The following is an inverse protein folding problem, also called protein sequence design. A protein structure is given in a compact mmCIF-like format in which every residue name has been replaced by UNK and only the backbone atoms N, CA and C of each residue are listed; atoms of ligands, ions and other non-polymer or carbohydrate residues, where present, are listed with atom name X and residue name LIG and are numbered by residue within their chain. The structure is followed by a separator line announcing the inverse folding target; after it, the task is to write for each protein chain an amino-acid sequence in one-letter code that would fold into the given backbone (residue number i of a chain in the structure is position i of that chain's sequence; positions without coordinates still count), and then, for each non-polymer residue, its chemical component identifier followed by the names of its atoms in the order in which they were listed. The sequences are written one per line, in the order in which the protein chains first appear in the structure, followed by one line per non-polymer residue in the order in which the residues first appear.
data_IF_963667630496
#
_entry.id   IF_963667630496
#
_cell.length_a   1.000
_cell.length_b   1.000
_cell.length_c   1.000
_cell.angle_alpha   90.00
_cell.angle_beta   90.00
_cell.angle_gamma   90.00
#
_symmetry.space_group_name_H-M   'P 1'
#
loop_
_entity.id
_entity.type
_entity.pdbx_description
1 polymer ?
#
# COMPACT_ATOMS: atom_id res chain seq x y z
N UNK A 1 -10.62 -1.59 -19.52
CA UNK A 1 -11.09 -1.55 -18.05
C UNK A 1 -10.61 -0.17 -17.24
N UNK A 2 -11.38 0.02 -16.33
CA UNK A 2 -10.94 0.98 -15.12
C UNK A 2 -9.88 0.44 -13.90
N UNK A 3 -9.13 0.84 -13.57
CA UNK A 3 -7.83 1.10 -12.86
C UNK A 3 -8.55 0.62 -11.46
N UNK A 4 -9.38 -0.33 -11.37
CA UNK A 4 -10.25 -0.30 -9.93
C UNK A 4 -9.42 -0.98 -9.36
N UNK A 5 -8.93 -1.19 -7.85
CA UNK A 5 -8.86 -2.31 -6.92
C UNK A 5 -9.41 -2.80 -6.05
N UNK A 6 -9.72 -3.79 -5.44
CA UNK A 6 -10.84 -4.65 -4.55
C UNK A 6 -9.61 -3.80 -3.26
N UNK A 7 -10.42 -3.92 -2.26
CA UNK A 7 -9.96 -3.69 -0.96
C UNK A 7 -10.86 -4.54 0.75
N UNK A 8 -10.18 -4.61 1.70
CA UNK A 8 -11.02 -5.14 2.51
C UNK A 8 -12.02 -4.54 3.50
N UNK A 9 -13.01 -4.62 3.59
CA UNK A 9 -14.27 -3.69 4.49
C UNK A 9 -13.39 -3.69 6.05
N UNK A 10 -12.24 -4.80 6.58
CA UNK A 10 -11.58 -4.92 7.57
C UNK A 10 -10.51 -3.34 7.50
N UNK A 11 -10.01 -3.05 6.38
CA UNK A 11 -9.14 -1.96 6.12
C UNK A 11 -9.69 -0.56 6.27
N UNK A 12 -10.46 -0.71 6.09
CA UNK A 12 -11.77 0.53 5.65
C UNK A 12 -12.47 0.55 7.55
N UNK A 13 -12.80 -0.24 8.10
CA UNK A 13 -13.06 -0.03 9.44
C UNK A 13 -11.98 -0.07 10.89
N UNK A 14 -10.97 -0.39 10.73
CA UNK A 14 -9.94 -0.25 10.93
C UNK A 14 -9.32 1.22 10.91
N UNK A 15 -9.36 1.83 9.92
CA UNK A 15 -8.91 3.58 9.18
C UNK A 15 -9.97 4.43 10.01
N UNK A 16 -11.80 4.17 9.74
CA UNK A 16 -12.41 4.59 10.17
C UNK A 16 -12.37 4.59 11.77
N UNK A 17 -11.95 3.60 12.69
CA UNK A 17 -12.01 3.90 13.84
C UNK A 17 -10.38 4.24 14.90
N UNK A 18 -9.45 4.65 13.59
CA UNK A 18 -8.28 5.34 13.61
C UNK A 18 -8.26 6.94 13.42
N UNK A 19 -8.94 7.08 12.39
CA UNK A 19 -9.82 8.37 12.39
C UNK A 19 -10.98 9.30 13.38
N UNK A 20 -11.85 7.88 13.64
CA UNK A 20 -12.71 9.15 14.39
C UNK A 20 -12.65 8.66 15.90
N UNK A 21 -11.68 7.63 16.32
CA UNK A 21 -11.44 7.42 17.71
C UNK A 21 -10.24 7.34 18.25
N UNK A 22 -9.15 8.12 17.21
CA UNK A 22 -7.59 7.56 17.62
C UNK A 22 -6.41 6.33 17.29
N UNK A 23 -5.25 6.65 17.81
CA UNK A 23 -4.74 5.80 17.71
C UNK A 23 -5.10 4.10 18.77
N UNK A 24 -5.12 2.93 18.12
CA UNK A 24 -5.48 1.75 18.65
C UNK A 24 -4.11 1.58 20.07
N UNK A 25 -4.20 1.39 20.81
CA UNK A 25 -2.55 1.08 21.35
C UNK A 25 -2.44 0.08 21.82
N UNK A 26 -3.95 -1.49 21.78
CA UNK A 26 -3.91 -2.85 21.85
C UNK A 26 -3.00 -3.29 20.93
N UNK A 27 -2.53 -4.87 21.72
CA UNK A 27 -1.69 -5.66 20.84
C UNK A 27 -2.54 -6.48 20.25
N UNK A 28 -1.49 -6.19 19.04
CA UNK A 28 -2.34 -7.02 17.89
C UNK A 28 -0.99 -8.12 17.28
N UNK A 29 -1.44 -8.97 16.00
CA UNK A 29 -0.17 -9.83 15.97
C UNK A 29 -0.81 -10.27 14.07
N UNK A 30 0.77 -10.56 13.86
CA UNK A 30 1.18 -11.12 12.49
C UNK A 30 0.58 -12.78 12.24
N UNK A 31 0.60 -13.94 11.67
CA UNK A 31 0.83 -14.89 11.53
C UNK A 31 1.61 -14.87 11.00
N UNK A 32 3.16 -16.00 11.31
CA UNK A 32 4.14 -16.28 10.84
C UNK A 32 4.26 -17.87 10.44
N UNK A 33 4.40 -18.37 9.36
CA UNK A 33 4.51 -19.44 8.95
C UNK A 33 5.94 -19.92 9.02
N UNK A 34 6.08 -21.07 9.97
CA UNK A 34 7.12 -22.09 9.47
C UNK A 34 6.92 -23.08 9.29
N UNK A 35 7.51 -22.67 7.64
CA UNK A 35 7.71 -24.31 7.01
C UNK A 35 8.59 -24.96 7.41
N UNK A 36 10.19 -24.84 8.08
CA UNK A 36 10.76 -26.03 8.83
C UNK A 36 10.49 -26.58 10.12
N UNK A 37 9.66 -26.31 10.92
CA UNK A 37 9.08 -26.92 11.61
C UNK A 37 7.67 -27.26 11.30
N UNK A 38 7.43 -26.96 10.08
CA UNK A 38 5.32 -27.36 9.84
C UNK A 38 4.56 -27.04 10.62
N UNK A 39 4.89 -25.82 11.25
CA UNK A 39 3.74 -24.96 12.15
C UNK A 39 3.84 -23.52 12.27
N UNK A 40 2.53 -22.32 12.50
CA UNK A 40 2.78 -21.52 12.87
C UNK A 40 2.96 -20.72 14.31
N UNK A 41 2.91 -19.24 14.29
CA UNK A 41 3.44 -18.24 15.56
C UNK A 41 2.43 -17.42 15.35
N UNK A 42 1.64 -16.46 16.31
CA UNK A 42 1.44 -15.23 16.50
C UNK A 42 2.46 -14.58 16.73
N UNK A 43 3.09 -13.56 15.65
CA UNK A 43 3.92 -12.34 16.48
C UNK A 43 3.58 -11.09 16.92
N UNK A 44 3.68 -10.58 17.79
CA UNK A 44 3.58 -10.24 18.67
C UNK A 44 3.69 -8.98 18.02
N UNK A 45 2.63 -7.52 18.00
CA UNK A 45 2.85 -6.27 17.14
C UNK A 45 1.67 -5.00 17.69
N UNK A 46 1.46 -3.86 16.96
CA UNK A 46 0.52 -3.18 17.58
C UNK A 46 -0.84 -2.97 16.24
N UNK A 47 -2.13 -2.50 17.18
CA UNK A 47 -2.81 -2.32 15.71
C UNK A 47 -2.70 -0.93 15.61
N UNK A 48 -2.27 -0.33 16.30
CA UNK A 48 -1.72 1.13 15.75
C UNK A 48 -0.46 1.16 14.86
N UNK A 49 0.60 0.04 14.18
CA UNK A 49 1.34 0.04 13.34
C UNK A 49 0.14 -0.50 11.99
N UNK A 50 -0.62 -1.54 12.20
CA UNK A 50 -1.42 -2.31 11.54
C UNK A 50 -2.29 -0.83 10.89
N UNK A 51 -3.38 -0.59 11.71
CA UNK A 51 -4.18 0.90 11.07
C UNK A 51 -3.36 1.84 10.51
N UNK A 52 -1.92 2.19 10.72
CA UNK A 52 -1.00 3.11 9.70
C UNK A 52 -0.54 2.69 8.37
N UNK A 53 -0.23 1.45 8.44
CA UNK A 53 0.03 0.28 6.75
C UNK A 53 -1.29 0.79 6.50
N UNK A 54 -2.83 0.33 6.80
CA UNK A 54 -3.40 0.46 5.95
C UNK A 54 -4.35 1.53 5.58
N UNK A 55 -4.10 2.85 6.22
CA UNK A 55 -4.42 3.93 6.15
C UNK A 55 -3.26 4.46 5.36
N UNK A 56 -2.10 4.33 4.57
CA UNK A 56 -1.30 4.68 4.01
C UNK A 56 -1.69 3.64 2.43
N UNK A 57 -2.08 2.32 2.45
CA UNK A 57 -1.90 2.06 1.21
C UNK A 57 -3.81 2.31 0.92
N UNK A 58 -4.37 2.56 1.92
CA UNK A 58 -6.02 3.46 1.35
C UNK A 58 -5.37 4.50 0.48
N UNK A 59 -4.81 5.95 1.46
CA UNK A 59 -4.64 7.02 0.52
C UNK A 59 -3.74 6.69 -0.66
N UNK A 60 -2.86 6.18 -0.75
CA UNK A 60 -2.36 5.61 -2.01
C UNK A 60 -3.46 5.74 -3.13
N UNK A 61 -4.43 4.41 -2.31
CA UNK A 61 -5.36 3.90 -3.61
C UNK A 61 -6.71 5.16 -3.90
N UNK A 62 -6.52 5.94 -2.99
CA UNK A 62 -7.56 7.08 -3.38
C UNK A 62 -6.95 7.86 -4.02
N UNK A 63 -5.85 8.15 -4.44
CA UNK A 63 -4.92 9.43 -5.29
C UNK A 63 -4.68 8.68 -6.74
N UNK A 64 -4.83 7.39 -6.44
CA UNK A 64 -4.03 6.88 -7.80
C UNK A 64 -4.96 5.69 -8.87
N UNK A 65 -5.91 5.49 -7.67
CA UNK A 65 -7.16 3.96 -8.46
C UNK A 65 -8.55 4.86 -9.18
N UNK A 66 -8.85 4.31 -9.69
CA UNK A 66 -10.23 4.44 -10.34
C UNK A 66 -11.12 4.67 -9.36
N UNK A 67 -11.27 3.50 -8.72
CA UNK A 67 -12.16 3.13 -8.23
C UNK A 67 -11.87 1.95 -6.75
N UNK A 68 -12.27 2.05 -5.60
CA UNK A 68 -12.14 1.40 -4.50
C UNK A 68 -12.98 0.32 -4.28
N UNK A 69 -12.95 -1.25 -4.68
CA UNK A 69 -14.00 -2.30 -4.79
C UNK A 69 -14.28 -2.24 -3.14
N UNK A 70 -15.31 -2.91 -2.59
CA UNK A 70 -15.46 -3.23 -1.15
C UNK A 70 -16.62 -4.11 -1.10
N UNK A 71 -16.79 -5.01 -0.30
CA UNK A 71 -17.71 -5.97 -0.32
C UNK A 71 -19.00 -5.15 0.65
N UNK A 72 -20.33 -5.54 -0.38
CA UNK A 72 -21.65 -4.66 0.37
C UNK A 72 -22.05 -5.13 1.09
N UNK A 73 -22.01 -6.65 1.40
CA UNK A 73 -22.63 -7.55 2.62
C UNK A 73 -22.12 -6.59 3.97
N UNK A 74 -20.82 -6.01 3.74
CA UNK A 74 -20.13 -5.53 5.07
C UNK A 74 -20.11 -4.30 5.48
N UNK A 75 -20.98 -3.39 4.58
CA UNK A 75 -20.46 -1.72 4.58
C UNK A 75 -20.80 -1.27 5.85
N UNK A 76 -21.71 -1.77 6.36
CA UNK A 76 -22.20 -1.11 8.12
C UNK A 76 -21.16 -1.81 8.64
N UNK A 77 -19.90 -2.59 8.71
CA UNK A 77 -19.00 -1.91 9.43
C UNK A 77 -17.59 -0.56 9.10
N UNK A 78 -18.07 0.36 8.43
CA UNK A 78 -17.28 1.50 8.10
C UNK A 78 -18.09 2.66 7.73
N UNK A 79 -18.76 2.47 6.76
CA UNK A 79 -20.30 3.25 6.42
C UNK A 79 -21.41 3.75 7.40
N UNK A 80 -20.85 4.43 8.10
CA UNK A 80 -22.05 4.82 9.00
C UNK A 80 -22.44 6.44 8.99
N UNK A 81 -23.13 6.74 10.11
CA UNK A 81 -22.89 7.78 10.28
C UNK A 81 -21.53 8.77 10.56
N UNK A 82 -21.13 10.25 10.25
CA UNK A 82 -20.37 10.61 10.33
C UNK A 82 -18.57 9.71 10.28
N UNK A 83 -19.01 9.02 9.37
CA UNK A 83 -17.49 8.21 8.85
C UNK A 83 -16.86 9.33 8.36
N UNK A 84 -15.52 8.77 8.25
CA UNK A 84 -14.69 9.55 7.48
C UNK A 84 -14.29 9.64 6.02
N UNK A 85 -15.32 8.60 5.47
CA UNK A 85 -15.24 8.33 3.96
C UNK A 85 -16.18 8.75 3.38
N UNK A 86 -17.15 9.47 3.87
CA UNK A 86 -18.73 9.93 3.29
C UNK A 86 -18.06 10.79 1.92
N UNK A 87 -17.58 11.80 1.79
CA UNK A 87 -17.14 12.19 1.10
C UNK A 87 -16.72 11.35 -0.82
N UNK A 88 -15.95 10.25 -0.08
CA UNK A 88 -14.90 9.75 -1.19
C UNK A 88 -15.97 8.25 -1.54
N UNK A 89 -16.99 8.24 -0.93
CA UNK A 89 -18.22 7.38 -1.34
C UNK A 89 -18.72 7.91 -2.17
N UNK A 90 -19.57 9.60 -2.06
CA UNK A 90 -20.44 10.57 -2.62
C UNK A 90 -19.66 10.61 -4.49
N UNK A 91 -18.39 10.69 -4.31
CA UNK A 91 -17.70 10.85 -5.19
C UNK A 91 -16.89 9.11 -6.28
N UNK A 92 -17.89 8.33 -5.81
CA UNK A 92 -17.46 7.12 -6.29
C UNK A 92 -16.35 6.72 -6.37
N UNK A 93 -15.09 6.79 -5.60
CA UNK A 93 -13.87 6.77 -5.10
C UNK A 93 -13.77 5.62 -4.47
N UNK A 94 -14.86 5.19 -3.35
CA UNK A 94 -15.29 4.13 -2.44
C UNK A 94 -16.47 3.56 -2.92
N UNK A 95 -16.61 2.32 -3.47
CA UNK A 95 -17.62 2.24 -4.12
C UNK A 95 -17.90 0.52 -3.70
N UNK A 96 -18.89 0.04 -3.16
CA UNK A 96 -19.70 -1.02 -3.06
C UNK A 96 -19.62 -1.64 -4.19
N UNK A 97 -19.18 -3.22 -3.94
CA UNK A 97 -19.65 -4.19 -5.35
C UNK A 97 -19.96 -5.28 -4.78
N UNK A 98 -21.44 -5.98 -5.33
CA UNK A 98 -21.69 -7.30 -4.94
C UNK A 98 -20.94 -8.92 -5.39
N UNK A 99 -20.05 -8.66 -4.69
CA UNK A 99 -19.06 -9.69 -5.13
C UNK A 99 -19.65 -11.44 -5.08
N UNK A 100 -20.61 -11.14 -3.69
CA UNK A 100 -21.56 -12.67 -3.60
C UNK A 100 -22.44 -13.10 -4.35
N UNK A 101 -22.86 -12.42 -5.43
CA UNK A 101 -24.15 -12.54 -5.81
C UNK A 101 -23.72 -13.82 -6.96
N UNK A 102 -22.54 -14.29 -7.16
CA UNK A 102 -22.47 -15.37 -7.79
C UNK A 102 -21.11 -15.67 -7.22
N UNK A 103 -21.50 -16.24 -5.93
CA UNK A 103 -20.45 -16.74 -4.88
C UNK A 103 -20.05 -18.29 -5.24
N UNK A 104 -20.79 -18.90 -6.21
CA UNK A 104 -20.70 -20.49 -7.06
C UNK A 104 -18.90 -20.13 -7.95
N UNK A 105 -18.93 -18.94 -8.57
CA UNK A 105 -17.95 -18.27 -9.33
C UNK A 105 -16.63 -18.52 -8.49
N UNK A 106 -16.82 -18.14 -7.41
CA UNK A 106 -15.96 -17.94 -6.46
C UNK A 106 -15.00 -18.76 -5.76
N UNK A 107 -15.92 -20.07 -5.69
CA UNK A 107 -16.11 -21.72 -4.63
C UNK A 107 -14.47 -22.12 -5.13
N UNK A 108 -14.56 -22.20 -6.65
CA UNK A 108 -13.04 -23.28 -7.15
C UNK A 108 -12.09 -22.33 -6.49
N UNK A 109 -11.64 -21.05 -7.41
CA UNK A 109 -10.81 -19.92 -7.17
C UNK A 109 -10.04 -20.34 -5.14
N UNK A 110 -10.91 -19.71 -4.81
CA UNK A 110 -11.45 -20.24 -3.16
C UNK A 110 -10.62 -21.09 -2.52
N UNK A 111 -10.98 -22.32 -2.96
CA UNK A 111 -10.76 -23.66 -2.21
C UNK A 111 -9.57 -23.98 -2.63
N UNK A 112 -8.68 -23.76 -3.75
CA UNK A 112 -7.23 -23.56 -4.21
C UNK A 112 -6.28 -22.41 -3.52
N UNK A 113 -7.01 -20.78 -3.07
CA UNK A 113 -6.06 -20.16 -2.57
C UNK A 113 -5.69 -21.40 -0.74
N UNK A 114 -7.22 -21.30 -0.39
CA UNK A 114 -7.08 -22.26 0.89
C UNK A 114 -5.61 -23.24 0.92
N UNK A 115 -5.72 -24.18 0.11
CA UNK A 115 -4.93 -25.21 -0.02
C UNK A 115 -3.50 -24.58 -0.39
N UNK A 116 -3.34 -23.59 -0.93
CA UNK A 116 -2.29 -22.75 -0.93
C UNK A 116 -1.79 -21.58 0.17
N UNK A 117 -2.33 -21.43 1.38
CA UNK A 117 -2.23 -20.51 2.60
C UNK A 117 -1.99 -21.46 4.09
N UNK A 118 -2.72 -22.53 3.74
CA UNK A 118 -2.90 -23.64 4.67
C UNK A 118 -1.30 -24.52 4.34
N UNK A 119 -0.27 -24.01 4.75
CA UNK A 119 0.84 -24.79 3.89
C UNK A 119 1.39 -25.32 5.13
N UNK A 120 1.36 -25.53 6.59
CA UNK A 120 1.80 -26.04 7.52
C UNK A 120 0.53 -26.91 8.04
N UNK A 121 0.71 -28.28 8.40
CA UNK A 121 -0.01 -29.19 9.34
C UNK A 121 -1.54 -28.45 10.49
N UNK A 122 -0.22 -27.78 11.46
CA UNK A 122 -1.12 -26.75 11.99
C UNK A 122 -2.20 -26.00 11.68
N UNK A 123 -2.14 -25.64 10.41
CA UNK A 123 -2.45 -24.23 9.40
C UNK A 123 -3.95 -24.82 9.14
N UNK A 124 -3.78 -26.18 8.11
CA UNK A 124 -4.50 -27.34 8.01
C UNK A 124 -5.64 -27.61 9.13
N UNK A 125 -5.11 -28.39 10.05
CA UNK A 125 -5.53 -28.66 11.37
C UNK A 125 -6.67 -27.29 11.69
N UNK A 126 -6.07 -26.16 11.98
CA UNK A 126 -6.97 -25.04 12.79
C UNK A 126 -7.85 -24.51 11.65
N UNK A 127 -7.77 -24.24 10.08
CA UNK A 127 -8.46 -24.17 9.49
C UNK A 127 -9.36 -25.17 9.28
N UNK A 128 -9.38 -26.14 9.36
CA UNK A 128 -10.61 -27.16 9.54
C UNK A 128 -11.14 -27.24 10.67
N UNK A 129 -11.02 -27.19 12.00
CA UNK A 129 -11.72 -26.70 13.10
C UNK A 129 -12.25 -25.27 12.78
N UNK A 130 -12.01 -24.39 12.32
CA UNK A 130 -12.63 -22.88 12.06
C UNK A 130 -14.04 -23.52 10.74
N UNK A 131 -13.97 -24.40 9.98
CA UNK A 131 -15.00 -24.75 8.50
C UNK A 131 -15.80 -25.83 9.62
N UNK A 132 -15.77 -26.81 10.44
CA UNK A 132 -16.23 -27.17 11.09
C UNK A 132 -17.54 -26.54 12.14
N UNK A 133 -16.32 -26.08 13.14
CA UNK A 133 -17.16 -24.89 13.74
C UNK A 133 -18.55 -24.38 12.78
N UNK A 134 -18.03 -23.37 11.98
CA UNK A 134 -18.85 -22.46 11.48
C UNK A 134 -19.77 -23.05 10.77
N UNK A 135 -20.04 -24.42 10.20
CA UNK A 135 -20.94 -25.03 9.62
C UNK A 135 -22.07 -25.98 10.40
N UNK A 136 -21.66 -26.36 11.61
CA UNK A 136 -22.17 -26.45 12.77
C UNK A 136 -22.87 -25.41 13.86
N UNK A 137 -22.21 -24.26 13.70
CA UNK A 137 -22.34 -23.56 14.96
C UNK A 137 -22.32 -21.86 14.58
N UNK A 138 -22.46 -21.73 13.16
CA UNK A 138 -21.53 -20.25 12.51
C UNK A 138 -20.97 -19.58 12.91
N UNK A 139 -20.01 -20.43 13.59
CA UNK A 139 -18.59 -19.55 14.97
C UNK A 139 -17.34 -20.21 14.16
N UNK A 140 -16.58 -19.63 14.14
CA UNK A 140 -15.24 -20.09 13.61
C UNK A 140 -14.32 -19.71 15.27
N UNK A 141 -13.82 -21.00 15.65
CA UNK A 141 -13.18 -20.79 16.55
C UNK A 141 -12.03 -20.14 16.92
N UNK A 142 -10.89 -20.34 15.70
CA UNK A 142 -9.84 -19.89 15.60
C UNK A 142 -10.13 -18.07 14.97
N UNK A 143 -10.89 -17.66 15.88
CA UNK A 143 -11.06 -16.21 14.63
C UNK A 143 -10.36 -15.37 13.92
N UNK A 144 -9.65 -15.22 14.55
CA UNK A 144 -8.08 -14.30 13.43
C UNK A 144 -7.57 -14.93 12.63
N UNK A 145 -7.06 -16.27 12.91
CA UNK A 145 -6.57 -17.01 11.56
C UNK A 145 -7.65 -17.43 10.58
N UNK A 146 -9.25 -17.37 11.10
CA UNK A 146 -10.19 -17.31 9.42
C UNK A 146 -10.24 -16.31 8.88
N UNK A 147 -10.54 -15.04 9.57
CA UNK A 147 -10.22 -13.53 9.41
C UNK A 147 -9.20 -13.94 8.23
N UNK A 148 -7.67 -13.88 8.52
CA UNK A 148 -6.49 -14.43 7.24
C UNK A 148 -7.09 -14.56 6.68
N UNK A 149 -6.81 -16.05 6.76
CA UNK A 149 -6.44 -17.04 5.69
C UNK A 149 -7.92 -17.72 4.96
N UNK A 150 -8.98 -17.81 5.56
CA UNK A 150 -10.48 -17.78 5.19
C UNK A 150 -10.62 -16.85 4.44
N UNK A 151 -10.75 -15.34 5.15
CA UNK A 151 -10.85 -14.52 4.56
C UNK A 151 -10.29 -13.65 3.29
N UNK A 152 -8.93 -14.33 3.47
CA UNK A 152 -7.96 -13.32 2.41
C UNK A 152 -8.16 -14.26 1.52
N UNK A 153 -7.99 -15.90 1.45
CA UNK A 153 -8.70 -17.22 0.40
C UNK A 153 -9.71 -16.35 -0.50
N UNK A 154 -10.71 -15.68 -0.29
CA UNK A 154 -11.99 -15.33 -0.54
C UNK A 154 -11.81 -13.66 -1.10
N UNK A 155 -10.82 -12.97 -0.78
CA UNK A 155 -10.60 -11.94 -1.35
C UNK A 155 -9.51 -12.31 -2.60
N UNK A 156 -8.51 -13.67 -2.16
CA UNK A 156 -7.99 -13.40 -3.59
C UNK A 156 -8.39 -14.14 -4.61
N UNK A 157 -9.53 -14.92 -4.35
CA UNK A 157 -10.39 -15.26 -4.97
C UNK A 157 -11.43 -14.45 -6.25
N UNK A 158 -11.63 -13.16 -4.93
CA UNK A 158 -12.11 -12.07 -6.05
C UNK A 158 -11.32 -11.55 -7.16
N UNK A 159 -10.25 -11.33 -6.37
CA UNK A 159 -9.34 -10.54 -7.24
C UNK A 159 -9.18 -11.40 -8.27
N UNK A 160 -9.08 -12.60 -8.34
CA UNK A 160 -8.68 -13.13 -9.74
C UNK A 160 -10.12 -13.47 -10.39
N UNK A 161 -11.18 -13.60 -9.94
CA UNK A 161 -12.68 -13.74 -10.78
C UNK A 161 -12.89 -12.49 -11.50
N UNK A 162 -12.85 -11.79 -10.95
CA UNK A 162 -13.55 -10.27 -11.22
C UNK A 162 -11.97 -9.67 -11.76
N UNK A 163 -11.02 -10.17 -12.00
CA UNK A 163 -9.73 -9.65 -13.09
C UNK A 163 -9.13 -8.13 -12.05
N UNK A 164 -9.51 -7.86 -10.84
CA UNK A 164 -8.72 -6.92 -10.07
C UNK A 164 -7.66 -6.82 -9.21
N UNK A 165 -7.26 -5.80 -9.17
CA UNK A 165 -5.69 -5.57 -8.13
C UNK A 165 -6.45 -6.09 -6.87
N UNK A 166 -5.74 -6.25 -5.62
CA UNK A 166 -6.27 -6.28 -4.74
C UNK A 166 -5.32 -5.79 -3.55
N UNK A 167 -6.01 -4.73 -3.01
CA UNK A 167 -5.12 -4.00 -2.04
C UNK A 167 -5.28 -4.46 -0.61
N UNK A 168 -4.92 -5.67 -0.11
CA UNK A 168 -4.91 -6.54 1.39
C UNK A 168 -4.81 -5.22 2.66
N UNK A 169 -5.53 -6.18 3.51
CA UNK A 169 -5.25 -5.44 4.72
C UNK A 169 -3.79 -5.70 5.01
N UNK A 170 -2.96 -5.15 6.03
CA UNK A 170 -1.76 -5.50 6.19
C UNK A 170 -1.12 -6.64 6.83
N UNK A 171 -2.21 -7.24 7.54
CA UNK A 171 -2.12 -8.69 8.20
C UNK A 171 -1.56 -9.67 7.50
N UNK A 172 -3.04 -9.70 6.42
CA UNK A 172 -3.16 -10.69 5.02
C UNK A 172 -2.08 -10.55 4.14
N UNK A 173 -1.72 -9.28 4.19
CA UNK A 173 -0.39 -8.69 3.25
C UNK A 173 0.28 -9.58 3.50
N UNK A 174 1.34 -9.18 5.14
CA UNK A 174 2.06 -10.15 5.60
C UNK A 174 2.00 -11.92 5.40
N UNK A 175 0.60 -12.16 5.68
CA UNK A 175 0.20 -13.60 5.76
C UNK A 175 0.69 -14.26 4.08
N UNK A 176 0.26 -13.63 3.07
CA UNK A 176 0.78 -13.97 1.96
C UNK A 176 1.93 -13.64 1.48
N UNK A 177 2.98 -12.90 1.51
CA UNK A 177 4.23 -13.02 1.54
C UNK A 177 5.21 -13.93 2.18
N UNK A 178 4.74 -14.28 3.67
CA UNK A 178 5.53 -15.94 3.76
C UNK A 178 4.73 -17.00 3.30
N UNK A 179 3.80 -17.09 3.19
CA UNK A 179 3.42 -17.85 1.82
C UNK A 179 3.88 -17.90 0.63
N UNK A 180 3.93 -16.77 0.09
CA UNK A 180 4.85 -16.98 -1.24
C UNK A 180 3.62 -16.69 -2.20
N UNK A 181 2.57 -16.25 -1.63
CA UNK A 181 1.26 -15.48 -2.88
C UNK A 181 1.50 -14.49 -3.09
N UNK A 182 2.23 -14.05 -4.19
CA UNK A 182 2.04 -12.62 -4.88
C UNK A 182 0.55 -12.58 -5.21
N UNK A 183 0.13 -11.71 -4.77
CA UNK A 183 -1.07 -11.12 -4.51
C UNK A 183 -1.47 -10.36 -6.63
N UNK A 184 -2.19 -11.72 -7.12
CA UNK A 184 -2.43 -11.55 -8.64
C UNK A 184 -2.46 -10.64 -9.34
N UNK A 185 -1.81 -10.56 -10.23
CA UNK A 185 -2.32 -9.51 -11.35
C UNK A 185 -1.15 -7.90 -10.69
N UNK A 186 0.06 -7.80 -10.99
CA UNK A 186 1.27 -6.65 -10.90
C UNK A 186 0.38 -5.91 -11.92
N UNK A 187 -1.04 -4.49 -11.28
CA UNK A 187 -1.37 -3.64 -12.05
C UNK A 187 -0.19 -2.99 -12.11
N UNK A 188 -0.75 -1.81 -12.54
CA UNK A 188 -0.23 -0.49 -13.12
C UNK A 188 0.36 0.58 -11.89
N UNK A 189 -0.06 0.30 -10.89
CA UNK A 189 -0.02 1.30 -10.06
C UNK A 189 0.64 0.35 -8.89
N UNK A 190 0.86 -0.76 -8.60
CA UNK A 190 2.01 -1.75 -7.99
C UNK A 190 2.99 -1.81 -8.52
N UNK A 191 3.25 -1.97 -10.49
CA UNK A 191 4.29 -1.75 -10.78
C UNK A 191 5.28 0.17 -10.65
N UNK A 192 4.15 0.81 -10.41
CA UNK A 192 5.19 2.20 -10.24
C UNK A 192 5.42 2.18 -9.05
N UNK A 193 4.22 1.82 -7.77
CA UNK A 193 4.49 1.97 -6.39
C UNK A 193 5.62 1.02 -6.33
N UNK A 194 6.26 0.15 -6.52
CA UNK A 194 7.10 -0.51 -6.39
C UNK A 194 8.71 -0.08 -7.43
N UNK A 195 8.71 0.42 -8.24
CA UNK A 195 9.75 1.29 -9.07
C UNK A 195 10.31 2.61 -8.17
N UNK A 196 8.99 2.91 -7.69
CA UNK A 196 9.16 4.27 -6.39
C UNK A 196 9.76 4.02 -5.19
N UNK A 197 9.47 2.72 -4.60
CA UNK A 197 9.90 2.98 -3.40
C UNK A 197 11.16 1.75 -3.94
N UNK A 198 11.56 1.50 -4.42
CA UNK A 198 12.97 0.37 -4.81
C UNK A 198 14.42 2.07 -5.18
N UNK A 199 13.70 3.05 -6.04
CA UNK A 199 14.71 4.29 -6.56
C UNK A 199 15.14 4.84 -4.86
N UNK A 200 13.78 5.28 -4.13
CA UNK A 200 13.95 6.11 -3.17
C UNK A 200 14.59 5.08 -2.32
N UNK A 201 14.29 3.48 -1.81
CA UNK A 201 15.35 2.69 -1.21
C UNK A 201 16.97 2.80 -1.76
N UNK A 202 17.03 2.82 -2.76
CA UNK A 202 18.36 3.45 -3.57
C UNK A 202 19.31 4.72 -2.73
N UNK A 203 18.54 5.97 -3.16
CA UNK A 203 18.56 7.09 -2.35
C UNK A 203 19.17 7.28 -1.16
N UNK A 204 17.79 6.34 -0.30
CA UNK A 204 18.91 6.33 0.99
C UNK A 204 19.88 5.84 1.48
N UNK A 205 20.31 4.56 0.39
CA UNK A 205 21.26 3.34 0.87
C UNK A 205 22.73 4.82 1.05
N UNK A 206 22.58 5.41 -0.25
CA UNK A 206 23.94 5.75 -0.44
C UNK A 206 23.89 7.37 0.31
N UNK A 207 23.27 7.37 1.34
CA UNK A 207 23.09 8.89 2.27
C UNK A 207 23.88 8.24 3.49
N UNK A 208 23.41 7.33 3.76
CA UNK A 208 24.23 6.51 4.74
C UNK A 208 25.82 5.63 5.04
N UNK A 209 26.35 6.25 3.90
CA UNK A 209 28.00 5.50 3.25
C UNK A 209 28.54 6.36 3.67
N UNK A 210 28.11 7.82 4.48
CA UNK A 210 28.95 9.03 4.62
C UNK A 210 28.73 9.95 5.49
N UNK A 211 27.85 9.51 6.22
CA UNK A 211 27.25 11.11 6.69
C UNK A 211 26.06 10.77 8.30
N UNK A 212 26.18 10.85 9.20
CA UNK A 212 25.69 10.61 10.39
C UNK A 212 23.90 11.21 10.31
N UNK A 213 23.36 11.66 9.05
CA UNK A 213 22.26 12.13 9.02
C UNK A 213 21.11 10.62 8.74
N UNK A 214 20.74 10.13 10.31
CA UNK A 214 20.17 9.65 10.36
C UNK A 214 18.13 10.27 10.21
N UNK A 215 18.41 11.06 9.04
CA UNK A 215 17.05 11.33 8.46
C UNK A 215 16.53 11.26 7.34
N UNK A 216 16.77 10.22 6.68
CA UNK A 216 15.97 9.32 5.24
C UNK A 216 15.72 8.20 5.05
N UNK A 217 15.72 7.57 6.28
CA UNK A 217 15.53 6.13 6.37
C UNK A 217 13.57 5.84 6.36
N UNK A 218 12.65 6.45 6.42
CA UNK A 218 11.30 6.19 6.47
C UNK A 218 10.68 5.66 5.03
N UNK A 219 10.36 3.98 5.09
CA UNK A 219 9.72 3.27 4.64
C UNK A 219 8.35 3.25 3.96
N UNK A 220 7.94 4.56 3.65
CA UNK A 220 7.11 5.07 3.24
C UNK A 220 6.46 5.30 1.82
N UNK A 221 5.57 5.06 1.38
CA UNK A 221 5.27 5.83 -0.39
C UNK A 221 4.80 7.00 0.07
N UNK A 222 5.23 8.26 -1.17
CA UNK A 222 5.75 9.40 -0.61
C UNK A 222 4.38 10.17 -1.01
N UNK A 223 3.10 10.15 -1.52
CA UNK A 223 1.68 10.23 -1.63
C UNK A 223 1.35 10.32 -0.31
N UNK A 224 0.86 9.28 0.82
CA UNK A 224 0.95 9.19 2.42
C UNK A 224 1.28 10.74 3.07
N UNK A 225 2.94 10.80 2.23
CA UNK A 225 3.59 11.91 2.56
C UNK A 225 3.07 13.26 2.96
N UNK A 226 2.80 13.42 1.43
CA UNK A 226 2.32 14.53 1.02
C UNK A 226 0.56 14.73 1.68
N UNK A 227 0.01 13.75 1.53
CA UNK A 227 -1.44 14.27 2.42
C UNK A 227 -0.90 14.31 4.04
N UNK A 228 -0.31 13.25 4.17
CA UNK A 228 0.46 14.20 6.04
C UNK A 228 0.79 15.82 5.80
N UNK A 229 1.51 16.30 4.99
CA UNK A 229 2.13 17.69 4.95
C UNK A 229 1.05 18.62 4.41
N UNK A 230 0.16 18.32 4.17
CA UNK A 230 -0.89 19.40 3.80
C UNK A 230 -2.12 19.07 4.78
N UNK A 231 -2.28 18.02 5.52
CA UNK A 231 -3.37 18.38 6.28
C UNK A 231 -3.25 18.95 7.72
N UNK A 232 -3.80 19.37 8.21
CA UNK A 232 -3.70 19.91 9.32
C UNK A 232 -4.07 19.39 10.89
N UNK A 233 -4.95 18.03 10.27
CA UNK A 233 -5.74 17.35 11.76
C UNK A 233 -5.91 16.09 10.88
N UNK A 234 -5.73 14.89 11.68
CA UNK A 234 -6.08 13.43 11.15
C UNK A 234 -7.46 13.17 10.07
N UNK A 235 -8.41 14.31 10.44
CA UNK A 235 -9.28 14.02 10.02
C UNK A 235 -9.73 14.82 8.53
N UNK A 236 -8.61 15.90 8.60
CA UNK A 236 -8.53 16.42 6.75
C UNK A 236 -7.57 15.28 5.65
N UNK A 237 -7.19 14.67 6.20
CA UNK A 237 -6.16 13.48 5.64
C UNK A 237 -7.22 12.73 4.65
N UNK A 238 -8.30 12.31 4.34
CA UNK A 238 -9.19 11.86 3.52
C UNK A 238 -9.60 12.85 2.24
N UNK A 239 -9.92 13.63 2.74
CA UNK A 239 -10.39 15.09 2.02
C UNK A 239 -9.15 15.79 0.92
N UNK A 240 -7.97 15.80 2.06
CA UNK A 240 -6.52 16.25 1.39
C UNK A 240 -6.01 14.76 0.28
N UNK A 241 -6.20 13.81 0.34
CA UNK A 241 -6.64 12.88 -0.41
C UNK A 241 -7.11 13.02 -1.66
N UNK A 242 -8.44 13.30 -1.72
CA UNK A 242 -9.54 13.29 -2.83
C UNK A 242 -8.57 14.55 -3.41
N UNK A 243 -8.03 15.97 -3.03
CA UNK A 243 -7.64 16.96 -3.59
C UNK A 243 -6.06 17.11 -4.23
N UNK A 244 -5.69 15.59 -3.65
CA UNK A 244 -4.27 15.24 -4.60
C UNK A 244 -4.70 14.33 -5.51
N UNK A 245 -5.91 13.89 -5.63
CA UNK A 245 -6.24 12.71 -6.38
C UNK A 245 -6.82 13.68 -7.48
N UNK A 246 -7.26 14.72 -7.47
CA UNK A 246 -7.44 15.87 -8.90
C UNK A 246 -6.22 16.35 -9.72
N UNK A 247 -5.38 16.87 -8.58
CA UNK A 247 -3.63 16.76 -9.09
C UNK A 247 -3.33 16.00 -10.13
N UNK A 248 -3.10 14.82 -9.37
CA UNK A 248 -2.53 13.36 -10.02
C UNK A 248 -3.24 13.05 -11.56
N UNK A 249 -4.12 13.44 -11.80
CA UNK A 249 -5.42 13.30 -12.61
C UNK A 249 -4.53 12.64 -14.07
N UNK A 250 -3.40 13.24 -14.31
CA UNK A 250 -2.74 12.82 -15.88
C UNK A 250 -2.06 11.46 -15.67
N UNK A 251 -1.39 11.52 -14.21
CA UNK A 251 -0.49 9.83 -13.75
C UNK A 251 -1.86 9.08 -13.28
N UNK A 252 -3.08 9.08 -12.93
CA UNK A 252 -3.95 8.48 -12.98
C UNK A 252 -4.60 8.44 -14.78
N UNK A 253 -4.85 8.94 -15.13
CA UNK A 253 -4.99 8.32 -17.19
C UNK A 253 -4.19 7.69 -17.76
N UNK A 254 -2.55 8.06 -17.18
CA UNK A 254 -1.68 7.36 -18.05
C UNK A 254 -1.85 5.86 -17.12
N UNK A 255 -1.90 5.41 -16.01
CA UNK A 255 -1.92 4.65 -15.41
C UNK A 255 -2.85 3.60 -15.67
N UNK A 256 -4.06 4.18 -16.16
CA UNK A 256 -5.61 3.41 -16.71
C UNK A 256 -4.83 2.90 -18.09
N UNK A 257 -4.31 3.76 -18.97
CA UNK A 257 -4.03 2.94 -20.82
C UNK A 257 -2.88 1.72 -19.81
N UNK A 258 -1.92 2.19 -19.29
CA UNK A 258 -1.11 0.97 -18.80
C UNK A 258 -2.06 -0.04 -18.21
N UNK A 259 -2.89 0.03 -17.24
CA UNK A 259 -3.55 -0.98 -16.81
C UNK A 259 -4.49 -1.89 -18.06
N UNK A 260 -5.03 -0.97 -18.90
CA UNK A 260 -6.01 -2.03 -20.19
C UNK A 260 -4.49 -2.19 -21.24
N UNK A 261 -3.40 -1.94 -21.22
CA UNK A 261 -2.17 -2.27 -22.26
C UNK A 261 -1.97 -3.65 -21.34
N UNK A 262 -1.89 -3.90 -20.03
CA UNK A 262 -1.72 -4.90 -19.14
C UNK A 262 -2.91 -6.30 -19.48
N UNK A 263 -3.77 -5.26 -19.16
CA UNK A 263 -5.44 -6.78 -19.61
C UNK A 263 -5.38 -7.19 -20.74
N UNK A 264 -4.90 -6.14 -21.90
CA UNK A 264 -5.28 -6.64 -23.51
C UNK A 264 -4.16 -7.46 -23.72
N UNK A 265 -3.10 -8.19 -22.53
CA UNK A 265 -2.11 -8.66 -23.13
C UNK A 265 -1.64 -8.00 -24.21
N UNK A 266 -0.97 -6.60 -24.68
CA UNK A 266 -1.34 -6.32 -25.82
C UNK A 266 0.83 -5.42 -25.57
N UNK A 267 1.71 -6.90 -26.36
CA UNK A 267 2.98 -6.37 -25.87
C UNK A 267 3.53 -5.26 -26.35
N UNK A 268 3.24 -4.37 -27.61
CA UNK A 268 3.85 -3.91 -27.87
C UNK A 268 3.69 -2.57 -26.94
N UNK A 269 2.14 -2.28 -26.72
CA UNK A 269 2.07 -1.28 -25.70
C UNK A 269 2.31 -1.15 -24.47
N UNK A 270 2.28 -2.63 -23.38
CA UNK A 270 2.95 -2.54 -22.67
C UNK A 270 4.31 -1.97 -22.68
N UNK A 271 5.10 -2.57 -23.50
CA UNK A 271 6.69 -2.11 -23.47
C UNK A 271 6.79 -0.58 -23.94
N UNK A 272 5.97 0.28 -24.33
CA UNK A 272 5.68 1.86 -24.51
C UNK A 272 5.76 1.88 -23.18
N UNK A 273 4.62 1.88 -22.11
CA UNK A 273 4.83 1.61 -20.75
C UNK A 273 6.03 1.61 -20.09
N UNK A 274 6.29 0.18 -19.78
CA UNK A 274 7.94 -0.37 -19.12
C UNK A 274 8.86 0.63 -20.08
N UNK A 275 9.16 1.71 -20.90
CA UNK A 275 10.42 2.25 -21.14
C UNK A 275 10.14 3.55 -20.55
N UNK A 276 9.26 4.13 -20.70
CA UNK A 276 9.02 5.23 -19.46
C UNK A 276 9.30 5.22 -18.41
N UNK A 277 9.07 4.30 -17.40
CA UNK A 277 9.41 4.24 -16.49
C UNK A 277 10.94 3.20 -16.57
N UNK A 278 11.48 2.55 -17.55
CA UNK A 278 12.78 2.10 -17.31
C UNK A 278 13.75 3.59 -17.47
N UNK A 279 13.23 4.71 -18.59
CA UNK A 279 13.82 5.41 -18.65
C UNK A 279 13.55 6.80 -17.15
N UNK A 280 12.72 6.63 -16.74
CA UNK A 280 13.33 7.86 -15.18
C UNK A 280 14.18 6.53 -14.42
N UNK A 281 13.71 5.27 -14.19
CA UNK A 281 14.96 4.45 -13.37
C UNK A 281 16.27 4.76 -13.96
N UNK A 282 16.80 5.40 -15.12
CA UNK A 282 17.82 5.18 -15.60
C UNK A 282 18.67 7.05 -15.22
N UNK A 283 17.02 7.30 -15.71
CA UNK A 283 17.66 9.04 -14.87
C UNK A 283 17.60 9.44 -13.39
N UNK A 284 17.25 8.84 -12.77
CA UNK A 284 17.48 8.48 -11.43
C UNK A 284 18.89 7.91 -10.86
N UNK A 285 19.38 6.79 -11.53
CA UNK A 285 20.70 6.15 -11.45
C UNK A 285 21.82 7.48 -11.89
N UNK A 286 21.73 7.99 -12.75
CA UNK A 286 22.44 8.64 -13.53
C UNK A 286 22.75 10.24 -12.40
N UNK A 287 21.51 10.23 -11.98
CA UNK A 287 21.34 11.73 -10.90
C UNK A 287 22.52 11.43 -9.56
N UNK A 288 22.10 9.91 -9.22
CA UNK A 288 22.74 9.60 -8.15
C UNK A 288 24.38 8.99 -8.33
N UNK A 289 24.36 8.69 -9.63
CA UNK A 289 25.62 8.23 -9.94
C UNK A 289 26.41 9.54 -10.24
N UNK A 290 26.13 10.85 -10.29
CA UNK A 290 26.83 11.93 -10.48
C UNK A 290 27.05 12.93 -9.56
N UNK A 291 26.51 12.12 -8.58
CA UNK A 291 27.03 13.18 -6.68
C UNK A 291 28.15 13.03 -6.73
N UNK A 292 29.25 13.71 -6.95
CA UNK A 292 30.80 13.76 -6.31
C UNK A 292 30.76 13.12 -4.91
N UNK A 293 31.44 12.36 -4.67
CA UNK A 293 31.83 12.16 -3.10
C UNK A 293 32.42 13.69 -2.02
N UNK A 294 32.38 14.50 -2.98
CA UNK A 294 32.97 15.57 -2.15
C UNK A 294 31.84 16.39 -2.14
N UNK A 295 30.99 16.62 -2.78
CA UNK A 295 30.13 17.54 -2.74
C UNK A 295 29.36 17.85 -1.61
N UNK A 296 28.95 19.34 -1.00
CA UNK A 296 28.28 19.45 0.28
C UNK A 296 26.90 19.19 0.14
N UNK A 297 26.77 18.72 1.18
CA UNK A 297 25.49 17.92 1.91
C UNK A 297 24.10 18.77 1.28
N UNK A 298 23.82 18.25 0.70
CA UNK A 298 22.55 18.79 0.09
C UNK A 298 20.99 18.77 0.94
N UNK A 299 20.53 19.80 1.38
CA UNK A 299 19.55 19.99 2.27
C UNK A 299 18.40 20.00 1.49
N UNK A 300 17.74 18.69 0.53
CA UNK A 300 16.65 18.53 -0.44
C UNK A 300 15.52 19.45 0.69
N UNK A 301 15.74 20.72 -0.06
CA UNK A 301 14.46 21.53 0.03
C UNK A 301 13.91 21.45 -1.18
N UNK A 302 12.41 21.55 -1.19
CA UNK A 302 11.49 21.92 -2.22
C UNK A 302 11.76 23.32 -3.17
N UNK A 303 12.69 23.04 -4.28
CA UNK A 303 13.64 24.09 -4.36
C UNK A 303 14.57 23.92 -5.01
N UNK A 304 15.51 23.96 -5.96
CA UNK A 304 17.04 24.33 -6.73
C UNK A 304 17.36 22.52 -6.62
N UNK A 305 17.09 21.74 -7.36
CA UNK A 305 17.90 20.71 -8.54
C UNK A 305 18.49 21.59 -9.76
N UNK A 306 19.00 23.01 -9.19
CA UNK A 306 19.62 23.03 -10.23
C UNK A 306 21.42 22.59 -10.31
N UNK A 307 21.88 21.51 -10.68
CA UNK A 307 23.35 20.94 -10.66
C UNK A 307 23.30 20.63 -12.25
N UNK A 308 24.47 20.43 -13.00
CA UNK A 308 24.86 20.79 -14.07
C UNK A 308 25.15 19.34 -14.46
N UNK A 309 24.33 18.56 -15.47
CA UNK A 309 24.52 16.72 -15.58
C UNK A 309 25.40 17.22 -16.99
N UNK A 310 27.00 16.67 -16.81
CA UNK A 310 27.75 16.33 -18.20
C UNK A 310 27.33 15.62 -18.45
N UNK A 311 25.65 15.22 -19.08
CA UNK A 311 25.54 14.13 -20.15
C UNK A 311 23.98 14.31 -20.39
N UNK A 312 24.01 13.55 -21.81
CA UNK A 312 22.74 13.65 -22.33
C UNK A 312 21.42 14.66 -22.33
N UNK A 313 21.45 15.84 -23.08
CA UNK A 313 20.66 16.79 -22.37
C UNK A 313 18.89 16.56 -22.77
N UNK A 314 19.16 15.37 -23.81
CA UNK A 314 17.92 15.11 -24.31
C UNK A 314 16.82 14.39 -23.11
N UNK A 315 17.37 13.87 -22.85
CA UNK A 315 17.11 12.79 -21.35
C UNK A 315 16.39 13.84 -20.13
N UNK A 316 17.20 14.92 -19.75
CA UNK A 316 16.90 15.75 -18.82
C UNK A 316 15.90 16.66 -19.08
N UNK A 317 15.61 17.24 -20.40
CA UNK A 317 14.48 17.94 -20.74
C UNK A 317 13.46 17.10 -20.86
N UNK A 318 13.28 15.88 -21.41
CA UNK A 318 11.97 14.67 -21.41
C UNK A 318 11.81 14.60 -19.90
N UNK A 319 12.47 14.22 -19.19
CA UNK A 319 12.13 13.84 -17.28
C UNK A 319 11.50 15.53 -16.70
N UNK A 320 11.69 16.49 -16.93
CA UNK A 320 11.04 17.74 -16.67
C UNK A 320 9.49 18.02 -16.93
N UNK A 321 8.91 17.36 -17.80
CA UNK A 321 7.49 17.02 -18.18
C UNK A 321 6.69 15.81 -18.13
N UNK A 322 5.21 16.64 -17.64
CA UNK A 322 4.52 15.41 -18.02
C UNK A 322 4.40 14.11 -16.75
N UNK A 323 4.04 13.37 -17.06
CA UNK A 323 4.23 11.81 -16.08
C UNK A 323 5.50 11.70 -15.72
N UNK A 324 6.71 11.87 -16.55
CA UNK A 324 8.19 11.65 -15.96
C UNK A 324 8.43 12.86 -14.83
N UNK A 325 7.69 14.25 -14.91
CA UNK A 325 8.06 14.92 -13.77
C UNK A 325 7.05 14.62 -12.37
N UNK A 326 5.71 14.13 -13.08
CA UNK A 326 5.12 13.91 -11.50
C UNK A 326 6.02 12.25 -10.79
N UNK A 327 6.51 11.42 -11.78
CA UNK A 327 6.69 10.19 -11.13
C UNK A 327 8.09 10.33 -10.30
N UNK A 328 8.96 11.64 -10.85
CA UNK A 328 10.71 11.75 -10.86
C UNK A 328 9.99 13.03 -8.81
N UNK A 329 9.28 13.57 -9.26
CA UNK A 329 8.92 14.19 -8.00
C UNK A 329 8.59 12.71 -6.81
N UNK A 330 7.82 12.25 -7.09
CA UNK A 330 7.47 11.31 -6.32
C UNK A 330 8.76 10.31 -5.54
N UNK A 331 10.18 10.07 -6.26
CA UNK A 331 10.86 9.57 -6.27
C UNK A 331 12.14 10.60 -4.98
N UNK A 332 11.88 12.06 -5.65
CA UNK A 332 12.70 12.83 -5.10
C UNK A 332 11.90 13.60 -3.78
N UNK A 333 10.92 13.15 -2.88
CA UNK A 333 9.96 14.04 -2.34
C UNK A 333 10.55 13.81 -0.73
N UNK A 334 10.34 14.90 -0.15
CA UNK A 334 11.76 14.76 1.28
C UNK A 334 11.18 14.44 2.12
N UNK A 335 12.15 13.75 3.01
CA UNK A 335 12.03 12.45 4.16
C UNK A 335 10.64 12.63 4.62
N UNK A 336 10.44 11.07 5.13
CA UNK A 336 9.36 10.88 5.79
C UNK A 336 9.92 11.12 7.83
N UNK A 337 10.48 11.03 8.23
CA UNK A 337 10.17 10.99 9.91
C UNK A 337 9.89 12.26 10.04
N UNK A 338 10.10 13.56 9.75
CA UNK A 338 9.12 14.88 10.54
C UNK A 338 7.64 14.69 10.16
N UNK A 339 7.20 14.22 9.08
CA UNK A 339 6.18 14.09 8.63
C UNK A 339 5.51 12.49 9.50
N UNK A 340 6.18 11.51 9.47
CA UNK A 340 5.33 10.52 10.33
C UNK A 340 5.42 10.89 11.79
N UNK A 341 6.07 11.71 12.12
CA UNK A 341 5.75 12.83 13.20
C UNK A 341 4.55 13.76 13.96
N UNK A 342 4.55 14.05 12.53
CA UNK A 342 3.66 14.87 12.41
C UNK A 342 1.98 14.36 12.25
N UNK A 343 2.04 13.18 11.76
CA UNK A 343 0.99 11.97 11.67
C UNK A 343 0.87 11.68 13.03
N UNK A 344 1.68 11.39 13.80
CA UNK A 344 1.53 10.94 15.04
C UNK A 344 0.82 12.18 16.21
N UNK A 345 1.56 13.62 15.89
CA UNK A 345 0.53 14.48 16.65
C UNK A 345 -0.44 14.95 16.33
N UNK A 346 -1.24 14.45 15.62
CA UNK A 346 -2.94 14.68 14.64
C UNK A 346 -2.98 13.73 16.05
N UNK A 347 -2.87 12.47 16.37
CA UNK A 347 -3.29 11.81 17.54
C UNK A 347 -2.60 11.89 19.17
N UNK A 348 -2.10 13.02 18.88
CA UNK A 348 -0.81 13.09 20.38
C UNK A 348 -0.32 12.32 20.63
N UNK A 349 -0.18 10.92 20.02
CA UNK A 349 0.93 9.55 20.30
C UNK A 349 2.12 10.28 19.63
N UNK A 350 2.93 12.10 19.44
CA UNK A 350 4.13 11.93 19.01
C UNK A 350 5.46 11.33 19.85
N UNK A 351 5.20 11.60 21.10
CA UNK A 351 6.32 11.28 22.15
C UNK A 351 5.82 10.18 22.95
N UNK A 352 5.05 9.33 22.21
CA UNK A 352 4.48 8.11 23.49
C UNK A 352 5.49 6.89 23.09
N UNK A 353 5.71 5.67 24.06
CA UNK A 353 6.07 4.61 23.57
C UNK A 353 5.21 3.90 22.00
N UNK A 354 4.00 3.93 21.97
CA UNK A 354 3.62 3.38 20.78
C UNK A 354 3.55 4.18 19.76
N UNK A 355 3.86 5.21 19.94
CA UNK A 355 4.36 6.60 18.81
C UNK A 355 5.55 6.40 18.30
N UNK A 356 6.59 6.30 19.28
CA UNK A 356 8.13 5.12 18.91
C UNK A 356 8.08 4.05 18.04
N UNK A 357 7.56 3.44 18.68
CA UNK A 357 7.15 1.64 17.75
C UNK A 357 6.46 1.95 16.87
N UNK A 358 6.11 2.77 16.32
CA UNK A 358 5.50 3.25 14.97
C UNK A 358 6.60 3.55 14.15
N UNK A 359 7.29 4.81 14.71
CA UNK A 359 8.48 5.36 14.29
C UNK A 359 9.22 4.36 13.75
N UNK A 360 9.89 3.51 14.79
CA UNK A 360 10.48 2.42 14.79
C UNK A 360 10.23 1.10 13.16
N UNK A 361 9.22 1.27 13.38
CA UNK A 361 8.70 0.00 12.33
C UNK A 361 8.36 0.50 11.19
N UNK A 362 8.28 1.85 10.77
CA UNK A 362 8.47 2.55 9.42
C UNK A 362 9.87 2.93 9.02
N UNK A 363 10.55 2.92 10.08
CA UNK A 363 12.56 3.37 10.13
C UNK A 363 13.14 1.87 9.51
N UNK A 364 12.80 0.74 9.79
CA UNK A 364 13.40 -0.49 9.37
C UNK A 364 13.19 -0.73 8.04
N UNK A 365 13.78 -1.43 7.34
CA UNK A 365 14.36 -1.78 6.21
C UNK A 365 12.88 -2.95 6.07
N UNK A 366 12.01 -2.78 5.76
CA UNK A 366 11.23 -4.03 5.34
C UNK A 366 12.10 -5.10 4.72
N UNK A 367 13.07 -6.13 4.97
CA UNK A 367 13.30 -7.45 3.99
C UNK A 367 12.55 -7.40 3.08
#
# INVERSE_FOLDING_TARGET
MSQSVISDNWSLQNIGELLTKGVDESKSHYIAIDKENDSYSYEDSLSAIINTEALFDLLTDIILRDQILVEENFIHAWNHEGNPFQEAVSQGVIRSYPFLVDYKRLQGPRDEFIDRLSLTSDLKKDHEENRIGFLQNRYAPHGYLSQTLWGGAGMLARGFVYEKGYTPHPVRKRFFTDAGIMVSNEDSVLRLNRLVSEKRASIASLHNAGSELYALNVNMLPLPIRVIQESNTASDMIKVALQLRSEYQELRDWLNCYQQALSDGSYKDMNKFSKILQSISLYVDSTIGSVDSNAPTFTAGIGVLKMAVKGQPLNTLVNQFGIRSMVNKLILSSSGTSDLKKYLGFFDHKNTVVGMKVVEHFSQKNV
#
